data_IF_266614735972
#
_entry.id   IF_266614735972
#
_cell.length_a   1.000
_cell.length_b   1.000
_cell.length_c   1.000
_cell.angle_alpha   90.00
_cell.angle_beta   90.00
_cell.angle_gamma   90.00
#
_symmetry.space_group_name_H-M   'P 1'
#
loop_
_entity.id
_entity.type
_entity.pdbx_description
1 polymer ?
#
# COMPACT_ATOMS: atom_id res chain seq x y z
N UNK A 1 -55.68 -10.95 28.79
CA UNK A 1 -54.62 -11.79 28.28
C UNK A 1 -53.59 -10.84 27.02
N UNK A 2 -54.95 -9.74 26.38
CA UNK A 2 -54.20 -8.98 24.89
C UNK A 2 -53.82 -7.62 26.01
N UNK A 3 -53.21 -7.61 27.55
CA UNK A 3 -52.72 -6.26 28.35
C UNK A 3 -51.47 -7.02 28.34
N UNK A 4 -51.08 -8.30 28.46
CA UNK A 4 -49.77 -9.05 28.65
C UNK A 4 -49.02 -9.33 27.77
N UNK A 5 -49.51 -9.22 26.73
CA UNK A 5 -49.26 -9.46 25.24
C UNK A 5 -49.08 -7.82 24.40
N UNK A 6 -49.34 -6.96 24.19
CA UNK A 6 -48.78 -5.22 24.41
C UNK A 6 -47.54 -5.02 25.14
N UNK A 7 -47.53 -5.68 26.37
CA UNK A 7 -46.53 -5.25 27.08
C UNK A 7 -45.48 -6.19 26.69
N UNK A 8 -45.30 -7.29 26.29
CA UNK A 8 -44.58 -8.03 26.16
C UNK A 8 -43.96 -7.22 24.46
N UNK A 9 -44.69 -7.27 23.73
CA UNK A 9 -44.13 -6.60 22.38
C UNK A 9 -44.18 -5.45 22.33
N UNK A 10 -44.61 -4.16 23.54
CA UNK A 10 -43.77 -2.87 23.64
C UNK A 10 -42.35 -3.10 24.19
N UNK A 11 -41.78 -3.81 25.27
CA UNK A 11 -41.17 -3.93 25.34
C UNK A 11 -39.90 -4.74 24.33
N UNK A 12 -40.03 -5.53 23.62
CA UNK A 12 -39.48 -5.92 22.26
C UNK A 12 -39.05 -4.82 21.68
N UNK A 13 -39.60 -4.36 21.29
CA UNK A 13 -40.21 -3.12 20.31
C UNK A 13 -38.61 -1.76 21.15
N UNK A 14 -38.96 -1.45 22.32
CA UNK A 14 -37.84 -0.78 23.14
C UNK A 14 -36.45 -1.22 23.48
N UNK A 15 -36.41 -2.73 23.50
CA UNK A 15 -35.03 -3.09 23.30
C UNK A 15 -34.69 -3.25 21.72
N UNK A 16 -35.22 -3.50 20.84
CA UNK A 16 -35.19 -3.32 19.31
C UNK A 16 -34.25 -1.91 18.86
N UNK A 17 -35.16 -1.39 19.50
CA UNK A 17 -34.68 0.53 19.58
C UNK A 17 -33.59 0.59 19.84
N UNK A 18 -33.38 -0.21 21.43
CA UNK A 18 -31.87 0.31 22.22
C UNK A 18 -30.74 -0.46 21.68
N UNK A 19 -31.10 -1.68 21.03
CA UNK A 19 -29.63 -2.87 20.24
C UNK A 19 -29.36 -1.92 18.85
N UNK A 20 -30.53 -1.17 18.29
CA UNK A 20 -30.07 0.12 17.08
C UNK A 20 -29.56 0.32 17.12
N UNK A 21 -29.63 1.44 18.26
CA UNK A 21 -28.82 2.78 18.91
C UNK A 21 -27.31 2.35 18.95
N UNK A 22 -27.27 1.76 19.67
CA UNK A 22 -25.99 0.69 20.41
C UNK A 22 -25.28 0.20 18.78
N UNK A 23 -25.84 -0.33 17.67
CA UNK A 23 -24.96 -0.61 16.60
C UNK A 23 -24.82 0.94 15.55
N UNK A 24 -25.42 1.23 15.83
CA UNK A 24 -25.27 2.78 15.06
C UNK A 24 -24.19 3.51 15.69
N UNK A 25 -24.12 3.41 17.07
CA UNK A 25 -22.49 4.04 17.83
C UNK A 25 -21.72 3.21 17.60
N UNK A 26 -21.47 2.05 17.69
CA UNK A 26 -20.50 1.59 17.28
C UNK A 26 -20.37 1.21 15.78
N UNK A 27 -21.08 1.51 14.68
CA UNK A 27 -20.76 1.85 13.59
C UNK A 27 -20.11 3.12 13.17
N UNK A 28 -20.30 4.36 13.85
CA UNK A 28 -19.96 5.63 13.56
C UNK A 28 -18.86 5.87 14.30
N UNK A 29 -18.33 5.07 15.86
CA UNK A 29 -17.29 5.06 16.07
C UNK A 29 -16.04 4.25 15.26
N UNK A 30 -16.14 3.35 14.51
CA UNK A 30 -16.01 2.78 13.50
C UNK A 30 -15.22 3.67 12.34
N UNK A 31 -16.94 4.00 11.57
CA UNK A 31 -16.38 5.02 10.94
C UNK A 31 -15.50 6.03 11.01
N UNK A 32 -15.38 6.81 11.95
CA UNK A 32 -14.66 7.24 12.50
C UNK A 32 -12.65 7.35 12.79
N UNK A 33 -12.78 6.29 13.04
CA UNK A 33 -11.73 5.59 13.51
C UNK A 33 -10.95 5.37 11.91
N UNK A 34 -11.82 4.46 10.97
CA UNK A 34 -11.18 4.27 9.55
C UNK A 34 -10.69 6.05 8.57
N UNK A 35 -11.63 7.11 9.22
CA UNK A 35 -11.49 8.26 8.81
C UNK A 35 -9.95 8.77 9.04
N UNK A 36 -9.82 8.74 10.66
CA UNK A 36 -8.42 9.08 10.83
C UNK A 36 -7.24 7.83 10.39
N UNK A 37 -7.12 6.76 10.35
CA UNK A 37 -6.83 6.43 9.35
C UNK A 37 -6.27 6.76 7.97
N UNK A 38 -7.56 6.24 7.20
CA UNK A 38 -6.97 7.55 5.61
C UNK A 38 -6.33 8.69 6.03
N UNK A 39 -6.75 9.29 6.66
CA UNK A 39 -6.01 10.64 7.05
C UNK A 39 -4.56 10.76 7.26
N UNK A 40 -4.39 9.53 7.57
CA UNK A 40 -3.01 9.31 7.92
C UNK A 40 -2.19 9.08 7.08
N UNK A 41 -2.78 8.01 6.29
CA UNK A 41 -2.20 7.63 4.94
C UNK A 41 -1.57 8.57 3.75
N UNK A 42 -3.51 9.68 3.83
CA UNK A 42 -2.91 10.05 2.62
C UNK A 42 -1.80 11.53 3.23
N UNK A 43 -1.75 11.46 4.36
CA UNK A 43 -0.30 12.59 5.02
C UNK A 43 0.97 11.91 4.57
N UNK A 44 0.92 10.69 5.18
CA UNK A 44 2.38 9.44 4.80
C UNK A 44 2.52 9.77 2.97
N UNK A 45 1.72 9.71 2.28
CA UNK A 45 1.48 10.01 0.46
C UNK A 45 2.16 11.49 0.16
N UNK A 46 1.58 12.41 1.17
CA UNK A 46 1.76 13.92 0.98
C UNK A 46 3.41 13.90 1.16
N UNK A 47 3.79 13.36 2.00
CA UNK A 47 5.49 13.08 2.93
C UNK A 47 6.45 12.44 1.89
N UNK A 48 5.76 11.37 0.66
CA UNK A 48 6.54 10.45 -0.21
C UNK A 48 6.79 11.63 -1.19
N UNK A 49 5.72 12.56 -1.80
CA UNK A 49 6.27 13.27 -2.47
C UNK A 49 7.21 14.13 -2.45
N UNK A 50 7.09 14.71 -1.03
CA UNK A 50 8.58 15.77 -1.07
C UNK A 50 9.71 14.61 -1.03
N UNK A 51 9.76 13.30 -0.46
CA UNK A 51 11.33 12.49 -0.85
C UNK A 51 11.35 13.04 -2.51
N UNK A 52 10.47 12.44 -3.30
CA UNK A 52 10.27 12.22 -4.89
C UNK A 52 11.32 13.97 -5.03
N UNK A 53 10.58 15.03 -4.65
CA UNK A 53 11.61 15.64 -5.06
C UNK A 53 12.78 16.77 -4.70
N UNK A 54 13.85 15.77 -3.85
CA UNK A 54 14.99 15.56 -3.54
C UNK A 54 15.44 14.47 -4.44
N UNK A 55 15.83 14.79 -5.78
CA UNK A 55 16.60 13.99 -6.41
C UNK A 55 17.77 13.24 -6.28
N UNK A 56 18.27 13.75 -5.50
CA UNK A 56 19.80 12.69 -4.91
C UNK A 56 19.13 11.36 -3.72
N UNK A 57 18.43 11.46 -2.93
CA UNK A 57 17.64 11.05 -2.34
C UNK A 57 16.91 9.59 -3.03
N UNK A 58 16.32 10.42 -4.13
CA UNK A 58 15.27 10.03 -5.31
C UNK A 58 16.02 8.91 -6.10
N UNK A 59 16.97 9.60 -6.20
CA UNK A 59 18.01 8.17 -7.22
C UNK A 59 18.33 7.08 -6.42
N UNK A 60 19.24 7.18 -5.45
CA UNK A 60 19.40 6.33 -4.55
C UNK A 60 18.20 5.16 -4.50
N UNK A 61 16.80 5.81 -3.93
CA UNK A 61 15.73 4.95 -3.64
C UNK A 61 15.04 4.61 -4.95
N UNK A 62 15.37 4.69 -6.29
CA UNK A 62 15.20 4.13 -7.27
C UNK A 62 16.32 3.12 -7.69
N UNK A 63 17.70 3.45 -7.74
CA UNK A 63 18.93 2.39 -7.48
C UNK A 63 18.16 0.95 -6.96
N UNK A 64 17.77 0.88 -5.32
CA UNK A 64 17.30 -0.13 -4.78
C UNK A 64 15.87 -0.67 -5.33
N UNK A 65 15.03 0.16 -5.30
CA UNK A 65 13.73 -0.35 -5.82
C UNK A 65 13.72 -0.90 -7.15
N UNK A 66 14.18 -0.69 -8.62
CA UNK A 66 14.93 -1.51 -9.74
C UNK A 66 15.57 -2.45 -9.53
N UNK A 67 16.75 -2.71 -8.63
CA UNK A 67 17.26 -3.63 -8.22
C UNK A 67 16.03 -4.87 -7.63
N UNK A 68 15.40 -4.51 -6.60
CA UNK A 68 14.40 -5.77 -5.82
C UNK A 68 13.49 -6.13 -6.57
N UNK A 69 12.81 -5.30 -7.45
CA UNK A 69 11.41 -5.81 -8.50
C UNK A 69 12.83 -6.76 -9.73
N UNK A 70 13.93 -6.78 -10.01
CA UNK A 70 14.56 -7.91 -11.06
C UNK A 70 14.86 -8.86 -9.81
N UNK A 71 14.84 -8.84 -8.44
CA UNK A 71 15.13 -9.97 -7.80
C UNK A 71 13.84 -10.34 -7.60
N UNK A 72 12.50 -9.94 -7.79
CA UNK A 72 11.68 -10.71 -7.48
C UNK A 72 11.01 -11.50 -8.60
N UNK A 73 11.01 -10.87 -9.98
CA UNK A 73 10.83 -11.51 -11.09
C UNK A 73 11.70 -12.56 -11.99
N UNK A 74 13.10 -12.35 -11.96
CA UNK A 74 14.21 -13.90 -11.89
C UNK A 74 14.05 -14.00 -13.92
N UNK A 75 13.16 -13.23 -14.60
CA UNK A 75 13.35 -13.65 -15.84
C UNK A 75 14.32 -12.97 -16.57
N UNK A 76 14.71 -13.77 -17.86
CA UNK A 76 15.57 -13.48 -18.58
C UNK A 76 15.77 -11.80 -19.60
N UNK A 77 13.89 -11.31 -19.77
CA UNK A 77 14.00 -10.53 -20.35
C UNK A 77 12.78 -9.83 -19.35
N UNK A 78 13.46 -8.48 -19.37
CA UNK A 78 12.15 -7.93 -18.20
C UNK A 78 12.14 -6.20 -18.71
N UNK A 79 10.91 -5.55 -18.78
CA UNK A 79 10.53 -4.52 -19.42
C UNK A 79 10.03 -3.10 -18.01
N UNK A 80 10.94 -2.39 -18.13
CA UNK A 80 10.77 -1.09 -16.70
C UNK A 80 9.87 -0.61 -16.98
N UNK A 81 8.58 -0.04 -16.55
CA UNK A 81 7.66 0.93 -16.68
C UNK A 81 8.29 2.38 -15.46
N UNK A 82 8.18 3.56 -16.11
CA UNK A 82 8.33 4.30 -14.86
C UNK A 82 7.38 5.60 -15.09
N UNK A 83 7.74 6.79 -14.55
CA UNK A 83 6.90 7.95 -15.33
C UNK A 83 8.11 8.70 -16.00
N UNK A 84 7.31 9.60 -17.11
CA UNK A 84 8.06 9.66 -18.57
C UNK A 84 9.25 11.14 -17.51
N UNK A 85 8.50 11.54 -16.50
CA UNK A 85 9.90 12.31 -15.87
C UNK A 85 11.11 11.86 -14.98
N UNK A 86 10.43 10.62 -14.98
CA UNK A 86 11.57 9.78 -14.01
C UNK A 86 12.57 9.50 -14.89
N UNK A 87 12.52 9.41 -16.40
CA UNK A 87 13.04 8.18 -17.28
C UNK A 87 14.19 8.81 -17.49
N UNK A 88 15.21 9.99 -17.42
CA UNK A 88 16.61 9.81 -17.12
C UNK A 88 17.18 9.18 -15.54
N UNK A 89 16.71 9.13 -14.33
CA UNK A 89 16.91 8.33 -13.25
C UNK A 89 16.78 6.93 -13.37
N UNK A 90 15.45 6.54 -14.17
CA UNK A 90 15.62 5.12 -14.15
C UNK A 90 16.16 4.48 -15.23
N UNK A 91 16.54 5.10 -16.26
CA UNK A 91 17.68 4.70 -16.78
C UNK A 91 18.93 4.57 -16.16
N UNK A 92 19.60 5.52 -15.23
CA UNK A 92 20.63 5.37 -14.76
C UNK A 92 20.75 4.12 -13.71
N UNK A 93 19.39 4.18 -13.12
CA UNK A 93 19.44 2.78 -11.79
C UNK A 93 19.24 1.79 -12.59
N UNK A 94 18.64 1.21 -13.87
CA UNK A 94 18.77 0.35 -14.75
C UNK A 94 20.33 -0.40 -14.85
N UNK A 95 21.14 0.79 -15.40
CA UNK A 95 22.28 0.74 -15.80
C UNK A 95 23.35 0.08 -14.92
N UNK A 96 22.93 0.77 -13.29
CA UNK A 96 23.44 0.41 -12.14
C UNK A 96 22.93 -1.16 -11.51
N UNK A 97 21.72 -1.36 -11.65
CA UNK A 97 20.92 -3.09 -11.59
C UNK A 97 21.06 -4.39 -12.13
N UNK A 98 21.74 -3.69 -13.31
CA UNK A 98 21.83 -4.93 -14.41
C UNK A 98 23.48 -5.58 -13.70
N UNK A 99 24.21 -4.97 -13.90
CA UNK A 99 26.09 -5.70 -12.82
C UNK A 99 25.64 -6.36 -11.89
N UNK A 100 24.93 -5.49 -10.49
CA UNK A 100 24.65 -6.35 -9.38
C UNK A 100 23.59 -7.44 -9.64
N UNK A 101 22.96 -7.50 -10.53
CA UNK A 101 21.72 -8.70 -10.59
C UNK A 101 22.67 -10.07 -11.03
N UNK A 102 23.61 -9.76 -11.97
CA UNK A 102 24.43 -10.65 -12.78
C UNK A 102 25.25 -11.43 -11.76
N UNK A 103 25.91 -10.78 -10.88
CA UNK A 103 26.77 -10.70 -9.84
C UNK A 103 25.62 -11.61 -8.86
N UNK A 104 24.70 -11.88 -8.67
CA UNK A 104 23.96 -11.84 -7.33
C UNK A 104 23.01 -13.17 -7.75
N UNK A 105 22.63 -13.17 -9.07
CA UNK A 105 22.00 -14.22 -9.69
C UNK A 105 22.68 -15.19 -10.62
N UNK A 106 23.99 -15.02 -11.48
CA UNK A 106 24.92 -15.50 -11.93
C UNK A 106 24.20 -15.50 -13.76
N UNK A 107 23.11 -14.84 -13.70
CA UNK A 107 22.48 -15.24 -14.95
C UNK A 107 22.20 -13.32 -15.94
N UNK A 108 22.20 -13.64 -17.55
CA UNK A 108 22.46 -12.56 -17.74
C UNK A 108 21.11 -12.08 -17.88
N UNK A 109 20.58 -10.93 -17.88
CA UNK A 109 19.18 -9.97 -18.03
C UNK A 109 19.60 -9.33 -19.10
N UNK A 110 18.18 -9.29 -19.92
CA UNK A 110 17.96 -8.19 -21.07
C UNK A 110 16.66 -7.51 -20.43
N UNK A 111 17.19 -5.85 -19.57
CA UNK A 111 16.34 -4.97 -19.09
C UNK A 111 16.32 -3.97 -19.99
N UNK A 112 14.69 -3.52 -20.63
CA UNK A 112 14.58 -2.36 -21.48
C UNK A 112 13.55 -1.76 -20.42
N UNK A 113 13.63 -0.52 -21.04
CA UNK A 113 12.71 1.08 -20.76
C UNK A 113 11.36 1.03 -21.73
N UNK A 114 9.70 0.53 -20.79
CA UNK A 114 8.98 0.96 -21.72
C UNK A 114 9.58 2.94 -22.22
N UNK A 115 9.03 2.40 -23.48
CA UNK A 115 9.01 4.41 -24.53
C UNK A 115 7.59 4.50 -24.68
N UNK A 116 6.57 3.43 -24.73
CA UNK A 116 5.53 3.59 -25.18
C UNK A 116 4.19 3.57 -24.20
N UNK A 117 4.55 2.68 -23.08
CA UNK A 117 3.66 2.99 -21.70
C UNK A 117 4.16 3.37 -20.80
N UNK A 118 3.84 5.16 -20.15
CA UNK A 118 4.59 5.25 -18.73
C UNK A 118 3.68 4.95 -17.78
N UNK A 119 4.17 5.44 -16.23
CA UNK A 119 2.92 5.58 -15.43
C UNK A 119 2.48 6.55 -15.21
N UNK A 120 0.95 6.51 -14.97
CA UNK A 120 0.56 7.67 -14.74
C UNK A 120 1.32 8.91 -14.22
N UNK A 121 0.96 10.16 -13.89
CA UNK A 121 1.47 11.31 -13.55
C UNK A 121 0.86 11.62 -12.08
N UNK A 122 -0.09 11.08 -11.29
CA UNK A 122 -0.52 11.13 -10.55
C UNK A 122 -0.19 10.37 -8.89
N UNK A 123 0.42 9.62 -9.29
CA UNK A 123 1.33 8.56 -8.77
C UNK A 123 2.66 9.43 -7.73
N UNK A 124 3.03 8.96 -7.46
CA UNK A 124 4.42 9.83 -6.40
C UNK A 124 6.02 9.23 -6.84
N UNK A 125 5.69 8.03 -7.00
CA UNK A 125 7.19 7.81 -7.62
C UNK A 125 7.70 6.45 -7.83
N UNK A 126 8.58 5.47 -8.47
CA UNK A 126 8.92 4.27 -8.46
C UNK A 126 8.82 3.66 -9.82
N UNK A 127 8.56 2.17 -9.64
CA UNK A 127 8.49 1.98 -11.10
C UNK A 127 7.52 -0.06 -10.85
N UNK A 128 7.40 -0.01 -12.35
CA UNK A 128 6.70 -1.00 -12.37
C UNK A 128 7.99 -2.01 -13.19
N UNK A 129 8.00 -3.29 -12.82
CA UNK A 129 8.54 -4.23 -14.00
C UNK A 129 7.96 -5.07 -14.01
N UNK A 130 8.20 -5.67 -15.70
CA UNK A 130 7.09 -6.54 -16.33
C UNK A 130 8.27 -7.87 -16.84
N UNK A 131 7.79 -8.81 -17.15
CA UNK A 131 8.27 -9.89 -18.01
C UNK A 131 8.52 -10.06 -19.50
N UNK A 132 9.08 -10.50 -19.98
CA UNK A 132 9.08 -10.10 -21.70
C UNK A 132 7.97 -10.31 -22.33
N UNK A 133 6.75 -11.06 -22.22
CA UNK A 133 5.53 -11.43 -22.42
C UNK A 133 4.84 -10.49 -22.02
N UNK A 134 5.07 -9.63 -20.95
CA UNK A 134 3.84 -8.68 -20.27
C UNK A 134 2.67 -9.29 -19.12
N UNK A 135 2.79 -10.59 -18.81
CA UNK A 135 1.92 -11.18 -18.12
C UNK A 135 2.65 -11.67 -16.55
N UNK A 136 3.79 -11.21 -16.16
CA UNK A 136 3.96 -11.17 -14.96
C UNK A 136 4.36 -9.72 -14.63
N UNK A 137 3.53 -9.04 -13.47
CA UNK A 137 4.48 -7.54 -13.14
C UNK A 137 4.54 -7.24 -11.75
N UNK A 138 5.53 -6.85 -11.61
CA UNK A 138 6.11 -6.46 -10.10
C UNK A 138 6.21 -4.81 -10.15
N UNK A 139 5.19 -4.55 -8.87
CA UNK A 139 4.69 -3.36 -9.01
C UNK A 139 5.51 -2.66 -7.57
N UNK A 140 6.72 -1.84 -7.68
CA UNK A 140 7.07 -1.33 -6.93
C UNK A 140 7.20 0.21 -6.76
N UNK A 141 6.05 0.60 -6.77
CA UNK A 141 5.83 1.80 -6.88
C UNK A 141 5.90 2.61 -5.12
N UNK A 142 6.04 4.05 -5.00
CA UNK A 142 5.92 4.37 -3.59
C UNK A 142 4.52 4.08 -2.90
N UNK A 143 3.80 3.87 -3.39
CA UNK A 143 2.11 3.65 -3.24
C UNK A 143 2.44 2.47 -2.79
N UNK A 144 2.11 1.49 -3.63
CA UNK A 144 1.86 0.29 -3.23
C UNK A 144 2.95 -0.52 -2.28
N UNK A 145 4.25 0.37 -2.29
CA UNK A 145 5.23 -0.38 -0.44
C UNK A 145 4.20 0.56 0.22
N UNK A 146 3.90 1.46 0.42
CA UNK A 146 2.84 2.27 1.50
C UNK A 146 1.99 1.15 1.85
N UNK A 147 1.13 0.97 0.92
CA UNK A 147 -0.07 0.36 1.19
C UNK A 147 -0.09 -0.91 1.79
N UNK A 148 1.33 -1.84 1.10
CA UNK A 148 1.69 -3.10 1.81
C UNK A 148 2.05 -2.67 3.32
N UNK A 149 2.92 -2.07 3.48
CA UNK A 149 3.24 -1.96 4.61
C UNK A 149 2.63 -1.48 5.91
N UNK A 150 1.36 -0.35 5.27
CA UNK A 150 0.56 0.17 5.89
C UNK A 150 -0.99 -1.17 6.65
N UNK A 151 -1.14 -2.48 5.61
CA UNK A 151 -1.75 -3.45 6.03
C UNK A 151 -1.07 -4.41 6.85
N UNK A 152 0.52 -4.39 7.12
CA UNK A 152 1.35 -5.55 7.62
C UNK A 152 0.87 -4.69 9.04
N UNK A 153 1.95 -3.18 9.67
CA UNK A 153 1.46 -1.93 10.39
C UNK A 153 0.10 -1.74 10.64
N UNK A 154 -0.83 -2.17 10.51
CA UNK A 154 -1.78 -1.98 10.71
C UNK A 154 -2.28 -2.33 12.39
N UNK A 155 -2.17 -3.40 12.54
CA UNK A 155 -2.24 -3.49 14.24
C UNK A 155 -1.69 -2.78 15.07
N UNK A 156 -0.17 -2.54 14.75
CA UNK A 156 0.64 -1.46 15.72
C UNK A 156 0.17 0.00 15.61
N UNK A 157 -0.05 0.46 14.70
CA UNK A 157 -0.92 1.87 14.10
C UNK A 157 -2.32 2.12 15.25
N UNK A 158 -2.71 0.63 15.09
CA UNK A 158 -4.60 0.75 15.73
C UNK A 158 -4.04 1.00 17.32
N UNK A 159 -2.93 0.23 17.73
CA UNK A 159 -2.82 0.29 19.08
C UNK A 159 -2.23 1.51 19.54
N UNK A 160 -1.14 2.13 19.14
CA UNK A 160 -0.61 3.46 19.12
C UNK A 160 -1.50 4.43 19.01
N UNK A 161 -2.43 4.88 17.95
CA UNK A 161 -3.98 5.58 17.87
C UNK A 161 -4.86 5.48 18.88
N UNK A 162 -5.21 4.49 18.90
CA UNK A 162 -6.83 3.89 20.16
C UNK A 162 -5.85 3.50 21.23
N UNK A 163 -5.06 3.27 21.81
CA UNK A 163 -4.76 1.77 22.89
C UNK A 163 -4.96 0.73 22.53
N UNK A 164 -4.35 -0.14 23.49
CA UNK A 164 -4.31 -1.38 23.53
C UNK A 164 -5.93 -2.02 23.86
N UNK A 165 -6.05 -2.69 23.61
CA UNK A 165 -7.81 -3.52 23.48
C UNK A 165 -7.49 -3.89 25.11
N UNK A 166 -8.27 -3.56 25.74
CA UNK A 166 -8.48 -3.54 27.25
C UNK A 166 -8.60 -5.29 27.14
N UNK A 167 -9.80 -5.79 26.25
CA UNK A 167 -10.04 -7.39 26.45
C UNK A 167 -9.71 -8.32 25.34
N UNK A 168 -8.59 -7.65 25.43
CA UNK A 168 -7.34 -8.72 24.73
C UNK A 168 -6.32 -8.82 25.71
N UNK A 169 -6.47 -10.74 25.69
CA UNK A 169 -5.73 -11.50 26.89
C UNK A 169 -4.39 -11.79 26.19
N UNK A 170 -4.15 -12.68 25.01
CA UNK A 170 -3.13 -13.03 24.49
C UNK A 170 -2.99 -12.59 23.04
N UNK A 171 -1.14 -12.28 22.96
CA UNK A 171 -1.04 -11.73 21.75
C UNK A 171 -0.42 -13.14 21.01
N UNK A 172 -0.52 -14.33 20.97
CA UNK A 172 0.03 -15.33 20.92
C UNK A 172 -1.30 -15.90 19.69
#
# INVERSE_FOLDING_TARGET
TSIAQAGVQQRREEFNIEKGRLVNRLSSRRKSRLKVLRDLLNEAKQRLSKVVKDTTRYQVLLDGLVLQGLYQLLEPRMIVRCRKQDFPLVKAAVQKAIPMYKIATKNDVDVQIDQESYLPEDIAGGVEIYNGDRKIKVSNTLESRLDLIAQQMMPEVRGALFGANANRKFLD
#
